data_IF_116898319160
#
_entry.id   IF_116898319160
#
_cell.length_a   1.000
_cell.length_b   1.000
_cell.length_c   1.000
_cell.angle_alpha   90.00
_cell.angle_beta   90.00
_cell.angle_gamma   90.00
#
_symmetry.space_group_name_H-M   'P 1'
#
loop_
_entity.id
_entity.type
_entity.pdbx_description
1 polymer ?
#
# COMPACT_ATOMS: atom_id res chain seq x y z
N UNK A 1 -27.75 -0.93 3.77
CA UNK A 1 -26.99 -0.21 2.99
C UNK A 1 -26.22 -1.27 2.15
N UNK A 2 -26.26 -1.20 0.33
CA UNK A 2 -25.58 -2.24 -0.34
C UNK A 2 -24.16 -1.75 -0.03
N UNK A 3 -23.58 -2.94 -0.14
CA UNK A 3 -22.05 -2.82 -0.57
C UNK A 3 -21.88 -2.99 -2.45
N UNK A 4 -21.62 -1.74 -2.38
CA UNK A 4 -21.49 -1.53 -4.49
C UNK A 4 -20.50 -2.34 -3.84
N UNK A 5 -20.53 -3.41 -5.12
CA UNK A 5 -19.45 -4.28 -4.96
C UNK A 5 -18.10 -4.58 -5.81
N UNK A 6 -17.47 -3.73 -5.31
CA UNK A 6 -16.03 -2.87 -5.82
C UNK A 6 -15.29 -3.81 -5.81
N UNK A 7 -15.11 -4.15 -7.02
CA UNK A 7 -14.35 -5.83 -7.37
C UNK A 7 -12.86 -5.35 -6.87
N UNK A 8 -12.33 -4.89 -5.74
CA UNK A 8 -11.20 -4.25 -4.80
C UNK A 8 -9.91 -5.45 -5.41
N UNK A 9 -10.26 -6.56 -5.96
CA UNK A 9 -8.84 -7.34 -6.51
C UNK A 9 -8.48 -6.93 -7.60
N UNK A 10 -9.52 -5.88 -8.58
CA UNK A 10 -8.85 -5.33 -9.83
C UNK A 10 -7.80 -4.34 -9.28
N UNK A 11 -7.54 -3.92 -7.82
CA UNK A 11 -6.59 -3.47 -7.75
C UNK A 11 -4.99 -4.18 -7.17
N UNK A 12 -5.26 -5.04 -7.21
CA UNK A 12 -4.40 -6.06 -6.98
C UNK A 12 -2.97 -5.87 -8.17
N UNK A 13 -1.87 -5.13 -7.97
CA UNK A 13 -0.88 -5.11 -8.80
C UNK A 13 -0.09 -6.47 -8.33
N UNK A 14 -0.33 -7.77 -7.38
CA UNK A 14 0.82 -8.49 -7.38
C UNK A 14 0.52 -9.64 -8.44
N UNK A 15 -0.53 -9.77 -9.19
CA UNK A 15 -0.58 -10.88 -10.77
C UNK A 15 0.36 -10.46 -11.67
N UNK A 16 0.37 -9.29 -11.42
CA UNK A 16 1.21 -8.62 -13.27
C UNK A 16 2.92 -8.93 -12.67
N UNK A 17 2.95 -8.28 -11.36
CA UNK A 17 4.23 -8.38 -10.57
C UNK A 17 4.68 -9.57 -11.03
N UNK A 18 4.09 -10.89 -10.19
CA UNK A 18 4.37 -12.26 -10.76
C UNK A 18 5.24 -12.47 -12.03
N UNK A 19 3.34 -11.97 -12.76
CA UNK A 19 3.64 -12.07 -14.68
C UNK A 19 5.57 -11.88 -15.04
N UNK A 20 5.63 -10.34 -14.63
CA UNK A 20 6.64 -9.65 -15.07
C UNK A 20 8.49 -9.86 -14.73
N UNK A 21 8.45 -10.17 -13.02
CA UNK A 21 9.18 -10.66 -12.92
C UNK A 21 9.60 -12.16 -13.41
N UNK A 22 8.59 -13.16 -13.35
CA UNK A 22 8.52 -14.17 -14.26
C UNK A 22 8.98 -14.44 -15.62
N UNK A 23 8.76 -13.74 -16.09
CA UNK A 23 9.26 -13.28 -17.40
C UNK A 23 10.67 -12.96 -18.08
N UNK A 24 11.26 -11.71 -16.85
CA UNK A 24 12.45 -10.97 -16.61
C UNK A 24 13.71 -12.33 -15.83
N UNK A 25 13.13 -13.08 -14.84
CA UNK A 25 13.75 -14.18 -14.38
C UNK A 25 13.71 -15.31 -14.37
N UNK A 26 13.16 -15.81 -15.06
CA UNK A 26 12.11 -17.04 -15.33
C UNK A 26 11.69 -17.62 -14.05
N UNK A 27 11.07 -18.95 -13.70
CA UNK A 27 10.46 -19.28 -13.11
C UNK A 27 10.86 -19.94 -11.89
N UNK A 28 11.96 -20.52 -11.91
CA UNK A 28 12.81 -21.16 -10.73
C UNK A 28 13.49 -20.24 -9.82
N UNK A 29 12.75 -20.41 -8.43
CA UNK A 29 13.19 -20.18 -7.39
C UNK A 29 12.40 -18.16 -7.74
N UNK A 30 11.19 -18.16 -8.44
CA UNK A 30 10.93 -16.96 -8.16
C UNK A 30 9.79 -16.20 -6.98
N UNK A 31 9.41 -16.96 -5.95
CA UNK A 31 8.98 -16.75 -5.38
C UNK A 31 9.56 -15.55 -3.95
N UNK A 32 11.10 -16.41 -4.38
CA UNK A 32 12.13 -15.61 -3.34
C UNK A 32 12.63 -14.32 -4.37
N UNK A 33 12.39 -14.02 -5.56
CA UNK A 33 12.61 -12.85 -6.04
C UNK A 33 11.76 -11.68 -5.73
N UNK A 34 10.15 -12.68 -5.77
CA UNK A 34 9.30 -11.72 -5.74
C UNK A 34 9.07 -11.33 -4.64
N UNK A 35 9.00 -12.04 -3.17
CA UNK A 35 9.16 -11.67 -1.83
C UNK A 35 10.40 -10.46 -1.69
N UNK A 36 11.36 -10.70 -2.31
CA UNK A 36 12.87 -9.46 -2.44
C UNK A 36 12.22 -8.34 -2.82
N UNK A 37 11.88 -8.28 -3.66
CA UNK A 37 10.98 -7.19 -5.00
C UNK A 37 10.27 -6.51 -3.54
N UNK A 38 9.46 -6.63 -3.29
CA UNK A 38 8.46 -6.74 -2.16
C UNK A 38 8.61 -5.74 -1.38
N UNK A 39 9.61 -6.54 -0.58
CA UNK A 39 10.51 -6.00 0.44
C UNK A 39 11.02 -4.66 0.37
N UNK A 40 11.67 -4.77 -0.51
CA UNK A 40 12.64 -3.52 -1.23
C UNK A 40 11.25 -2.27 -1.52
N UNK A 41 10.51 -2.83 -2.38
CA UNK A 41 9.71 -1.09 -2.81
C UNK A 41 7.96 -1.68 -1.96
N UNK A 42 8.03 -1.71 -1.16
CA UNK A 42 6.76 -2.00 -0.08
C UNK A 42 6.19 -0.98 -0.25
N UNK A 43 6.57 0.54 0.18
CA UNK A 43 6.24 1.72 0.43
C UNK A 43 5.27 2.11 -0.71
N UNK A 44 6.03 1.83 -1.99
CA UNK A 44 5.63 1.92 -3.35
C UNK A 44 4.30 1.21 -3.84
N UNK A 45 4.31 -0.04 -3.22
CA UNK A 45 3.18 -0.92 -3.61
C UNK A 45 1.85 -0.24 -2.95
N UNK A 46 2.45 -0.02 -1.83
CA UNK A 46 1.39 0.20 -0.72
C UNK A 46 0.50 1.43 -1.02
N UNK A 47 1.37 2.62 -1.78
CA UNK A 47 0.74 3.37 -2.20
C UNK A 47 0.23 2.86 -3.65
N UNK A 48 0.64 2.84 -4.88
CA UNK A 48 -0.33 2.76 -6.09
C UNK A 48 -1.58 1.51 -5.96
N UNK A 49 -1.15 0.44 -5.00
CA UNK A 49 -2.56 -0.93 -4.97
C UNK A 49 -3.37 -0.04 -3.69
N UNK A 50 -3.60 1.33 -3.58
CA UNK A 50 -4.45 1.82 -2.49
C UNK A 50 -5.62 2.42 -3.80
N UNK A 51 -7.12 1.92 -3.16
CA UNK A 51 -8.10 2.47 -3.91
C UNK A 51 -9.10 3.35 -2.72
N UNK A 52 -8.44 3.78 -1.70
CA UNK A 52 -9.01 4.90 -0.93
C UNK A 52 -7.54 5.48 0.00
N UNK A 53 -7.71 6.81 0.16
CA UNK A 53 -6.81 7.51 0.99
C UNK A 53 -7.42 8.81 1.65
N UNK A 54 -6.84 9.15 2.98
CA UNK A 54 -7.00 10.10 4.25
C UNK A 54 -5.88 10.74 4.06
N UNK A 55 -6.07 12.60 4.23
CA UNK A 55 -4.94 12.84 4.77
C UNK A 55 -4.95 13.27 6.35
N UNK A 56 -3.88 13.26 7.19
CA UNK A 56 -3.84 12.98 8.22
C UNK A 56 -3.27 14.09 8.72
N UNK A 57 -3.15 15.21 8.21
CA UNK A 57 -2.19 16.17 8.59
C UNK A 57 -0.97 16.12 7.75
N UNK A 58 0.19 17.17 8.10
CA UNK A 58 1.24 17.44 8.09
C UNK A 58 2.01 16.43 9.11
N UNK A 59 3.39 15.70 8.11
CA UNK A 59 4.46 15.25 9.15
C UNK A 59 5.27 15.94 9.82
N UNK A 60 5.79 16.20 11.19
CA UNK A 60 6.27 16.61 11.70
C UNK A 60 7.61 15.64 12.07
N UNK A 61 8.66 15.87 12.17
CA UNK A 61 10.09 15.00 12.48
C UNK A 61 10.99 16.14 12.97
N UNK A 62 11.96 15.79 13.74
CA UNK A 62 13.18 16.25 14.28
C UNK A 62 13.88 16.86 13.12
N UNK A 63 13.65 16.41 12.23
CA UNK A 63 14.61 17.04 10.81
C UNK A 63 13.92 17.63 9.45
N UNK A 64 14.83 18.29 8.49
CA UNK A 64 14.25 18.71 7.71
C UNK A 64 13.94 17.82 6.28
N UNK A 65 14.08 16.30 6.50
CA UNK A 65 14.55 15.54 5.34
C UNK A 65 13.21 15.59 4.98
N UNK A 66 11.65 14.83 5.93
CA UNK A 66 10.18 15.45 5.59
C UNK A 66 9.58 17.07 5.64
N UNK A 67 10.46 17.82 5.61
CA UNK A 67 9.69 19.13 5.41
C UNK A 67 8.49 19.37 4.13
N UNK A 68 7.43 20.36 4.75
CA UNK A 68 6.42 19.83 3.37
C UNK A 68 5.89 18.32 3.30
N UNK A 69 6.10 17.68 3.98
CA UNK A 69 5.54 16.11 4.08
C UNK A 69 4.04 15.77 4.60
N UNK A 70 3.52 15.36 4.10
CA UNK A 70 2.00 14.64 4.53
C UNK A 70 1.90 13.40 4.96
N UNK A 71 1.36 12.92 6.46
CA UNK A 71 0.57 11.77 6.53
C UNK A 71 -0.53 11.60 6.21
N UNK A 72 -0.59 10.32 5.35
CA UNK A 72 -1.99 10.06 4.83
C UNK A 72 -2.20 8.16 5.00
N UNK A 73 -2.94 8.57 5.48
CA UNK A 73 -3.50 7.06 5.70
C UNK A 73 -4.58 6.72 4.50
N UNK A 74 -4.26 4.80 4.06
CA UNK A 74 -4.14 4.61 2.96
C UNK A 74 -4.88 3.35 2.88
N UNK A 75 -5.89 2.94 2.43
CA UNK A 75 -6.56 1.50 2.22
C UNK A 75 -6.43 1.03 1.11
N UNK A 76 -5.83 -0.43 1.18
CA UNK A 76 -5.31 -1.31 -0.31
C UNK A 76 -5.76 -2.22 -0.05
N UNK A 77 -5.56 -2.78 -1.88
CA UNK A 77 -5.56 -4.71 -2.08
C UNK A 77 -4.13 -5.26 -2.50
N UNK A 78 -3.65 -5.70 -1.69
CA UNK A 78 -2.47 -6.51 -2.44
C UNK A 78 -1.79 -8.15 -2.00
N UNK A 79 -1.92 -8.90 -2.72
CA UNK A 79 -1.13 -10.29 -2.39
C UNK A 79 -2.87 -11.10 -2.20
N UNK A 80 -3.65 -10.54 -2.61
CA UNK A 80 -5.75 -10.99 -2.31
C UNK A 80 -5.86 -11.07 -0.52
N UNK A 81 -5.49 -9.77 0.04
CA UNK A 81 -5.41 -9.49 1.21
C UNK A 81 -5.40 -7.90 1.35
N UNK A 82 -6.43 -7.46 2.19
CA UNK A 82 -7.01 -6.13 2.16
C UNK A 82 -5.30 -5.65 3.38
N UNK A 83 -5.09 -3.85 3.04
CA UNK A 83 -4.35 -3.47 3.77
C UNK A 83 -4.65 -1.91 4.35
N UNK A 84 -4.20 -1.54 5.45
CA UNK A 84 -4.33 -0.26 6.22
C UNK A 84 -2.72 -0.07 6.71
N UNK A 85 -2.33 1.20 5.44
CA UNK A 85 -0.81 1.66 6.03
C UNK A 85 -1.40 3.05 6.31
N UNK A 86 -0.06 3.97 6.98
CA UNK A 86 0.24 5.58 6.72
C UNK A 86 1.07 5.38 6.19
N UNK A 87 1.37 6.22 4.62
CA UNK A 87 2.26 6.81 4.27
C UNK A 87 2.63 7.77 4.48
N UNK A 88 3.89 8.63 4.23
CA UNK A 88 4.36 10.10 4.63
C UNK A 88 4.49 10.40 3.01
N UNK A 89 4.41 11.32 2.25
CA UNK A 89 4.39 11.80 1.30
C UNK A 89 4.93 13.43 1.18
N UNK A 90 5.44 13.52 0.01
CA UNK A 90 6.02 14.81 -0.48
C UNK A 90 4.86 15.55 -0.97
N UNK A 91 5.08 17.13 -1.44
CA UNK A 91 4.42 17.73 -2.30
C UNK A 91 4.24 16.87 -4.06
N UNK A 92 4.86 16.45 -4.52
CA UNK A 92 4.78 15.68 -5.89
C UNK A 92 3.80 14.71 -5.80
N UNK A 93 3.39 14.05 -4.19
CA UNK A 93 2.84 12.90 -3.95
C UNK A 93 3.59 11.47 -3.87
N UNK A 94 5.14 11.69 -4.14
CA UNK A 94 5.59 10.30 -3.69
C UNK A 94 6.23 9.89 -2.14
N UNK A 95 5.96 8.79 -2.26
CA UNK A 95 5.88 8.09 -1.25
C UNK A 95 7.45 7.87 -0.55
N UNK A 96 7.49 8.39 0.81
CA UNK A 96 9.28 8.97 1.28
C UNK A 96 9.16 7.83 2.25
N UNK A 97 7.88 7.58 3.27
CA UNK A 97 8.01 6.75 4.05
C UNK A 97 6.53 5.90 4.15
N UNK A 98 7.25 4.44 5.10
CA UNK A 98 5.72 3.59 5.44
C UNK A 98 5.79 3.37 6.86
N UNK A 99 4.30 3.77 7.28
CA UNK A 99 4.52 3.04 8.36
C UNK A 99 3.18 2.41 9.14
N UNK A 100 3.05 1.36 10.22
CA UNK A 100 1.54 1.01 10.47
C UNK A 100 0.97 0.07 9.98
N UNK A 101 1.45 -0.26 8.72
CA UNK A 101 1.03 -1.47 8.11
C UNK A 101 -0.01 -2.81 8.36
N UNK A 102 -1.32 -2.85 8.49
CA UNK A 102 -1.73 -3.82 8.95
C UNK A 102 -2.84 -4.70 8.03
N UNK A 103 -2.91 -5.86 7.93
CA UNK A 103 -3.55 -6.92 7.11
C UNK A 103 -4.82 -7.02 7.45
N UNK A 104 -5.34 -7.68 6.49
CA UNK A 104 -7.12 -7.67 7.08
C UNK A 104 -7.82 -8.83 5.67
N UNK A 105 -8.02 -9.65 6.31
CA UNK A 105 -8.93 -10.62 5.06
C UNK A 105 -10.58 -10.40 4.71
N UNK A 106 -10.80 -9.24 5.27
CA UNK A 106 -12.54 -8.99 4.60
C UNK A 106 -12.01 -7.35 4.58
N UNK A 107 -12.60 -6.59 3.76
CA UNK A 107 -13.06 -5.43 3.72
C UNK A 107 -13.31 -4.87 5.02
N UNK A 108 -14.73 -4.65 5.74
CA UNK A 108 -14.87 -4.63 6.74
C UNK A 108 -14.11 -4.27 7.68
N UNK A 109 -13.23 -5.14 8.01
CA UNK A 109 -12.51 -5.04 9.11
C UNK A 109 -11.37 -4.11 8.54
N UNK A 110 -10.83 -4.09 7.27
CA UNK A 110 -9.67 -3.10 6.55
C UNK A 110 -10.32 -1.77 6.63
N UNK A 111 -11.57 -1.40 6.45
CA UNK A 111 -12.71 -0.28 6.16
C UNK A 111 -12.27 0.27 8.15
N UNK A 112 -13.21 -0.51 8.89
CA UNK A 112 -13.19 -0.20 10.00
C UNK A 112 -11.47 0.81 10.54
N UNK A 113 -10.72 -0.04 10.62
CA UNK A 113 -9.23 -0.07 10.82
C UNK A 113 -8.91 1.59 10.08
N UNK A 114 -9.09 1.41 8.76
CA UNK A 114 -9.09 2.74 8.49
C UNK A 114 -9.52 4.23 8.52
N UNK A 115 -10.58 3.69 8.76
CA UNK A 115 -11.68 4.87 9.71
C UNK A 115 -11.49 5.46 10.67
N UNK A 116 -10.37 4.28 11.49
CA UNK A 116 -9.92 4.89 12.74
C UNK A 116 -8.55 5.31 13.19
N UNK A 117 -7.76 6.08 11.85
CA UNK A 117 -6.59 6.35 11.51
C UNK A 117 -6.92 8.43 11.89
N UNK A 118 -7.91 8.75 11.79
CA UNK A 118 -8.04 9.76 12.41
C UNK A 118 -7.70 10.39 13.64
#
# INVERSE_FOLDING_TARGET
MSQSQHDHAAFDGFPELVRDLTAEFGSDGIGAIVDRFIAAERADFCWEGRFAEMNLGEFEWLDDEYEGCERVAVLGYFRSQYYVATCVVDEERHVRALFKVRQFDSFRSAESAFLASI
#
